data_IF_470054911410
#
_entry.id   IF_470054911410
#
_cell.length_a   1.000
_cell.length_b   1.000
_cell.length_c   1.000
_cell.angle_alpha   90.00
_cell.angle_beta   90.00
_cell.angle_gamma   90.00
#
_symmetry.space_group_name_H-M   'P 1'
#
loop_
_entity.id
_entity.type
_entity.pdbx_description
1 polymer ?
#
# COMPACT_ATOMS: atom_id res chain seq x y z
N UNK A 1 26.85 47.92 -36.01
CA UNK A 1 26.09 47.07 -34.68
C UNK A 1 26.34 45.92 -35.02
N UNK A 2 26.87 44.85 -36.17
CA UNK A 2 26.74 43.53 -36.42
C UNK A 2 28.26 43.41 -36.74
N UNK A 3 29.22 43.60 -36.31
CA UNK A 3 30.58 43.40 -37.05
C UNK A 3 30.52 41.87 -36.60
N UNK A 4 30.18 41.14 -36.92
CA UNK A 4 29.83 39.29 -37.38
C UNK A 4 31.17 39.10 -37.54
N UNK A 5 32.17 38.81 -36.24
CA UNK A 5 33.41 37.73 -36.40
C UNK A 5 33.53 36.49 -37.13
N UNK A 6 33.80 35.90 -37.91
CA UNK A 6 33.28 34.62 -38.17
C UNK A 6 33.03 33.56 -36.99
N UNK A 7 33.89 33.94 -35.95
CA UNK A 7 33.65 33.07 -34.91
C UNK A 7 32.50 33.10 -34.22
N UNK A 8 31.80 34.25 -34.36
CA UNK A 8 30.36 34.44 -34.23
C UNK A 8 29.12 33.98 -34.92
N UNK A 9 29.02 33.89 -35.87
CA UNK A 9 28.92 33.12 -37.38
C UNK A 9 28.84 31.55 -36.79
N UNK A 10 29.76 30.99 -36.24
CA UNK A 10 29.78 29.54 -35.96
C UNK A 10 29.17 29.45 -34.46
N UNK A 11 29.47 29.94 -34.01
CA UNK A 11 28.42 29.80 -32.40
C UNK A 11 27.14 30.07 -32.77
N UNK A 12 26.46 31.00 -33.73
CA UNK A 12 25.10 31.15 -33.71
C UNK A 12 24.49 29.86 -34.57
N UNK A 13 25.45 28.93 -35.49
CA UNK A 13 25.09 28.23 -36.43
C UNK A 13 24.96 26.66 -35.36
N UNK A 14 26.04 26.84 -34.70
CA UNK A 14 26.31 26.13 -33.49
C UNK A 14 24.65 25.64 -32.79
N UNK A 15 24.82 26.75 -31.97
CA UNK A 15 23.68 27.19 -30.88
C UNK A 15 22.13 26.59 -31.73
N UNK A 16 21.75 26.97 -33.14
CA UNK A 16 20.94 26.88 -33.87
C UNK A 16 20.70 24.99 -33.66
N UNK A 17 22.26 24.27 -34.55
CA UNK A 17 22.33 23.38 -34.19
C UNK A 17 21.86 22.14 -32.80
N UNK A 18 22.74 22.97 -32.13
CA UNK A 18 21.91 22.44 -30.46
C UNK A 18 20.77 22.71 -30.29
N UNK A 19 20.12 23.36 -30.85
CA UNK A 19 19.03 23.65 -30.37
C UNK A 19 17.74 22.70 -30.92
N UNK A 20 18.18 22.30 -31.98
CA UNK A 20 17.08 20.95 -33.45
C UNK A 20 17.33 19.78 -32.66
N UNK A 21 18.67 19.49 -32.28
CA UNK A 21 19.60 18.83 -32.00
C UNK A 21 19.64 17.93 -30.61
N UNK A 22 19.97 18.85 -29.55
CA UNK A 22 19.25 18.23 -28.11
C UNK A 22 18.55 17.67 -27.88
N UNK A 23 16.78 17.93 -27.85
CA UNK A 23 15.54 17.69 -27.32
C UNK A 23 15.64 16.59 -28.35
N UNK A 24 16.45 16.20 -29.67
CA UNK A 24 16.08 14.45 -29.95
C UNK A 24 16.84 13.40 -29.05
N UNK A 25 18.52 13.95 -29.07
CA UNK A 25 19.24 13.20 -27.97
C UNK A 25 18.37 13.42 -26.38
N UNK A 26 17.68 14.15 -25.83
CA UNK A 26 17.18 13.48 -24.66
C UNK A 26 15.91 12.41 -25.10
N UNK A 27 15.38 12.92 -25.91
CA UNK A 27 14.28 12.15 -26.03
C UNK A 27 14.62 10.21 -25.98
N UNK A 28 15.36 10.20 -26.60
CA UNK A 28 16.64 8.79 -26.82
C UNK A 28 16.45 8.33 -25.80
N UNK A 29 17.37 9.10 -24.71
CA UNK A 29 17.82 8.99 -23.46
C UNK A 29 16.87 8.42 -22.62
N UNK A 30 15.69 9.44 -22.54
CA UNK A 30 14.65 9.01 -21.74
C UNK A 30 13.49 8.04 -22.29
N UNK A 31 13.58 7.80 -23.32
CA UNK A 31 13.16 6.32 -23.82
C UNK A 31 13.82 5.15 -23.37
N UNK A 32 15.22 5.55 -23.27
CA UNK A 32 15.99 3.96 -23.01
C UNK A 32 15.82 4.08 -21.35
N UNK A 33 15.30 5.00 -20.70
CA UNK A 33 15.45 4.90 -19.19
C UNK A 33 13.85 4.38 -19.08
N UNK A 34 13.12 4.68 -19.36
CA UNK A 34 11.79 4.38 -19.40
C UNK A 34 11.58 2.47 -19.67
N UNK A 35 12.28 2.46 -21.16
CA UNK A 35 12.40 1.24 -21.45
C UNK A 35 13.13 0.02 -20.11
N UNK A 36 14.12 0.48 -20.18
CA UNK A 36 15.00 -0.13 -18.82
C UNK A 36 13.42 -0.27 -17.59
N UNK A 37 12.87 0.58 -17.49
CA UNK A 37 11.82 0.75 -16.00
C UNK A 37 10.75 -0.44 -16.35
N UNK A 38 10.29 -0.38 -17.46
CA UNK A 38 9.05 -1.04 -18.14
C UNK A 38 9.49 -2.13 -18.00
N UNK A 39 10.79 -2.70 -18.32
CA UNK A 39 11.41 -4.43 -18.06
C UNK A 39 11.56 -4.86 -16.87
N UNK A 40 12.22 -3.84 -16.36
CA UNK A 40 12.38 -4.07 -14.70
C UNK A 40 11.02 -4.41 -13.82
N UNK A 41 9.94 -3.46 -14.24
CA UNK A 41 8.47 -3.84 -14.21
C UNK A 41 8.08 -5.42 -14.40
N UNK A 42 8.02 -5.59 -15.28
CA UNK A 42 7.50 -6.73 -16.30
C UNK A 42 8.26 -8.24 -15.43
N UNK A 43 9.80 -7.90 -15.11
CA UNK A 43 10.37 -9.00 -14.41
C UNK A 43 9.62 -8.99 -12.64
N UNK A 44 9.42 -7.73 -12.20
CA UNK A 44 8.68 -8.02 -10.97
C UNK A 44 7.32 -8.67 -11.09
N UNK A 45 6.76 -8.42 -12.38
CA UNK A 45 5.41 -9.03 -12.56
C UNK A 45 5.93 -10.68 -12.39
N UNK A 46 6.78 -11.22 -13.04
CA UNK A 46 6.88 -12.64 -13.33
C UNK A 46 7.41 -13.08 -12.36
N UNK A 47 8.23 -12.20 -11.33
CA UNK A 47 8.79 -12.78 -10.13
C UNK A 47 7.51 -12.91 -8.98
N UNK A 48 6.37 -11.91 -9.06
CA UNK A 48 5.43 -12.19 -8.60
C UNK A 48 4.60 -13.22 -8.96
N UNK A 49 4.41 -12.97 -10.01
CA UNK A 49 3.42 -14.77 -10.11
C UNK A 49 3.99 -15.96 -9.77
N UNK A 50 5.62 -16.23 -9.61
CA UNK A 50 5.83 -17.15 -9.26
C UNK A 50 6.01 -17.33 -7.85
N UNK A 51 6.34 -15.98 -7.31
CA UNK A 51 5.91 -16.19 -5.53
C UNK A 51 4.23 -16.58 -5.47
N UNK A 52 3.79 -16.79 -5.76
CA UNK A 52 2.32 -16.61 -5.48
C UNK A 52 1.89 -18.01 -6.11
N UNK A 53 2.43 -18.74 -7.02
CA UNK A 53 2.27 -20.26 -8.02
C UNK A 53 3.21 -20.87 -6.48
N UNK A 54 4.22 -20.45 -6.09
CA UNK A 54 5.16 -21.23 -5.39
C UNK A 54 4.17 -21.50 -3.94
N UNK A 55 3.85 -20.44 -3.63
CA UNK A 55 2.63 -20.44 -1.88
C UNK A 55 1.60 -21.21 -2.48
N UNK A 56 0.56 -21.53 -3.67
CA UNK A 56 0.08 -22.24 -3.75
C UNK A 56 0.71 -23.87 -4.22
N UNK A 57 1.91 -23.83 -4.62
CA UNK A 57 2.13 -25.17 -4.42
C UNK A 57 1.48 -26.60 -5.25
N UNK A 58 1.49 -27.97 -4.31
CA UNK A 58 1.04 -28.65 -4.90
C UNK A 58 -0.91 -28.59 -4.69
N UNK A 59 -1.44 -27.70 -3.90
CA UNK A 59 -2.18 -27.23 -3.82
C UNK A 59 -3.43 -26.40 -4.89
N UNK A 60 -3.43 -27.21 -5.97
CA UNK A 60 -4.12 -26.86 -7.26
C UNK A 60 -4.39 -27.88 -7.93
N UNK A 61 -5.84 -28.44 -8.65
CA UNK A 61 -5.74 -29.10 -9.49
C UNK A 61 -5.45 -28.93 -10.94
N UNK A 62 -5.10 -27.94 -10.78
CA UNK A 62 -4.78 -27.19 -12.99
C UNK A 62 -3.12 -27.25 -13.15
N UNK A 63 -3.01 -28.03 -14.34
CA UNK A 63 -1.48 -28.60 -14.80
C UNK A 63 -0.70 -27.30 -14.80
N UNK A 64 0.95 -27.03 -15.04
CA UNK A 64 1.60 -25.68 -15.15
C UNK A 64 1.00 -24.83 -16.35
N UNK A 65 0.79 -25.25 -17.47
CA UNK A 65 0.16 -24.68 -17.84
C UNK A 65 -1.21 -24.48 -18.45
N UNK A 66 -1.98 -24.66 -17.62
CA UNK A 66 -3.57 -24.24 -17.65
C UNK A 66 -2.97 -23.08 -16.31
N UNK A 67 -1.80 -23.50 -14.99
CA UNK A 67 -2.13 -22.33 -14.24
C UNK A 67 -1.39 -21.03 -14.93
N UNK A 68 -0.60 -21.23 -15.74
CA UNK A 68 0.23 -20.12 -16.75
C UNK A 68 -1.04 -19.18 -17.08
N UNK A 69 -1.72 -19.61 -18.05
CA UNK A 69 -2.95 -19.27 -19.22
C UNK A 69 -3.70 -18.62 -17.94
N UNK A 70 -4.32 -19.11 -17.12
CA UNK A 70 -5.02 -18.43 -15.64
C UNK A 70 -4.40 -17.41 -15.03
N UNK A 71 -3.78 -17.60 -14.90
CA UNK A 71 -2.83 -16.20 -14.10
C UNK A 71 -2.60 -14.90 -15.60
N UNK A 72 -2.38 -15.45 -16.48
CA UNK A 72 -2.07 -14.27 -17.73
C UNK A 72 -3.47 -13.96 -17.87
N UNK A 73 -4.77 -14.23 -17.72
CA UNK A 73 -5.44 -13.99 -18.03
C UNK A 73 -6.23 -12.59 -16.71
N UNK A 74 -6.39 -13.56 -15.45
CA UNK A 74 -6.17 -12.52 -14.72
C UNK A 74 -5.69 -11.08 -14.73
N UNK A 75 -4.26 -11.38 -15.04
CA UNK A 75 -3.23 -9.87 -15.01
C UNK A 75 -3.83 -8.85 -16.41
N UNK A 76 -4.94 -9.55 -17.03
CA UNK A 76 -5.74 -8.95 -17.83
C UNK A 76 -6.83 -8.66 -17.66
N UNK A 77 -7.22 -8.74 -15.91
CA UNK A 77 -8.99 -8.00 -15.69
C UNK A 77 -8.23 -6.81 -15.16
N UNK A 78 -9.45 -5.89 -15.77
CA UNK A 78 -9.82 -4.84 -15.69
C UNK A 78 -11.21 -4.16 -15.06
N UNK A 79 -11.70 -3.25 -14.14
CA UNK A 79 -12.19 -2.52 -13.77
C UNK A 79 -13.08 -1.21 -14.79
N UNK A 80 -14.79 -1.43 -15.16
CA UNK A 80 -14.58 -0.56 -15.88
C UNK A 80 -15.70 0.74 -14.65
N UNK A 81 -14.92 1.68 -14.83
CA UNK A 81 -15.50 3.06 -13.95
C UNK A 81 -17.04 2.96 -14.44
N UNK A 82 -17.58 3.80 -13.27
CA UNK A 82 -19.14 4.00 -13.08
C UNK A 82 -19.42 5.01 -13.90
N UNK A 83 -20.43 5.13 -14.97
CA UNK A 83 -20.50 6.42 -15.53
C UNK A 83 -20.82 7.54 -14.17
N UNK A 84 -19.98 8.65 -14.31
CA UNK A 84 -20.74 9.99 -13.54
C UNK A 84 -21.64 11.33 -14.01
N UNK A 85 -21.81 10.88 -15.12
CA UNK A 85 -23.25 12.43 -15.48
C UNK A 85 -23.69 12.58 -14.46
N UNK A 86 -24.16 11.41 -13.37
CA UNK A 86 -25.14 11.47 -12.51
C UNK A 86 -24.72 11.72 -11.18
N UNK A 87 -24.43 12.37 -10.49
CA UNK A 87 -23.69 12.55 -8.95
C UNK A 87 -24.37 11.84 -8.21
N UNK A 88 -26.07 11.62 -8.19
CA UNK A 88 -26.78 11.33 -7.43
C UNK A 88 -26.74 9.59 -7.23
N UNK A 89 -25.64 9.49 -6.31
CA UNK A 89 -26.08 7.28 -6.37
C UNK A 89 -24.39 7.22 -6.81
N UNK A 90 -23.72 7.92 -7.10
CA UNK A 90 -21.98 7.52 -7.79
C UNK A 90 -21.33 6.47 -6.63
N UNK A 91 -21.77 7.16 -5.22
CA UNK A 91 -20.73 5.89 -4.26
C UNK A 91 -21.46 4.69 -4.03
N UNK A 92 -22.78 4.78 -4.35
CA UNK A 92 -23.59 3.38 -4.66
C UNK A 92 -22.83 2.17 -5.76
N UNK A 93 -22.53 3.54 -6.30
CA UNK A 93 -22.07 2.75 -8.14
C UNK A 93 -20.52 2.09 -7.75
N UNK A 94 -19.70 2.73 -7.33
CA UNK A 94 -18.62 2.99 -6.53
C UNK A 94 -18.82 1.31 -5.73
N UNK A 95 -19.32 1.71 -5.15
CA UNK A 95 -19.02 0.46 -3.86
C UNK A 95 -19.59 -0.65 -4.37
N UNK A 96 -20.61 -0.90 -5.40
CA UNK A 96 -20.89 -2.33 -6.15
C UNK A 96 -19.73 -2.70 -6.81
N UNK A 97 -19.03 -1.92 -7.33
CA UNK A 97 -18.16 -2.26 -8.61
C UNK A 97 -16.85 -2.73 -7.34
N UNK A 98 -16.48 -2.29 -6.73
CA UNK A 98 -15.54 -2.39 -5.77
C UNK A 98 -15.63 -4.18 -4.93
N UNK A 99 -16.75 -4.23 -4.32
CA UNK A 99 -17.53 -5.23 -3.96
C UNK A 99 -17.38 -6.62 -5.26
N UNK A 100 -17.81 -6.30 -6.15
CA UNK A 100 -17.64 -6.93 -7.22
C UNK A 100 -16.62 -7.81 -7.34
N UNK A 101 -15.28 -6.26 -7.89
CA UNK A 101 -14.12 -6.69 -8.10
C UNK A 101 -13.06 -7.74 -6.83
N UNK A 102 -13.30 -7.41 -5.82
CA UNK A 102 -13.18 -8.12 -4.75
C UNK A 102 -13.72 -9.65 -4.68
N UNK A 103 -14.90 -9.75 -4.71
CA UNK A 103 -15.38 -11.19 -4.80
C UNK A 103 -14.67 -11.97 -5.89
N UNK A 104 -14.10 -11.09 -7.25
CA UNK A 104 -14.77 -11.83 -8.27
C UNK A 104 -12.93 -12.08 -8.67
N UNK A 105 -11.97 -11.47 -8.00
CA UNK A 105 -10.92 -12.27 -7.50
C UNK A 105 -10.44 -13.31 -6.83
N UNK A 106 -11.21 -13.34 -5.78
CA UNK A 106 -11.82 -14.01 -4.61
C UNK A 106 -12.11 -15.48 -5.64
N UNK A 107 -13.05 -15.57 -6.25
CA UNK A 107 -13.37 -16.59 -6.84
C UNK A 107 -12.25 -17.27 -7.91
N UNK A 108 -11.59 -16.32 -9.06
CA UNK A 108 -10.26 -16.62 -9.36
C UNK A 108 -9.23 -17.02 -8.97
N UNK A 109 -9.32 -17.04 -7.87
CA UNK A 109 -8.31 -17.88 -7.01
C UNK A 109 -8.58 -18.98 -6.73
N UNK A 110 -9.93 -19.36 -6.12
CA UNK A 110 -10.68 -20.57 -5.35
C UNK A 110 -10.56 -21.18 -7.05
N UNK A 111 -10.90 -21.05 -8.54
CA UNK A 111 -10.32 -21.49 -9.52
C UNK A 111 -9.09 -22.51 -9.61
N UNK A 112 -8.05 -21.68 -9.02
CA UNK A 112 -6.75 -22.10 -9.19
C UNK A 112 -6.30 -22.63 -8.50
N UNK A 113 -7.02 -23.09 -7.22
CA UNK A 113 -6.59 -23.70 -5.96
C UNK A 113 -7.27 -24.60 -5.28
N UNK A 114 -6.90 -25.60 -4.48
CA UNK A 114 -7.34 -26.49 -3.83
C UNK A 114 -7.91 -26.84 -2.12
N UNK A 115 -8.36 -26.78 -1.45
CA UNK A 115 -8.52 -26.68 -0.07
C UNK A 115 -7.89 -25.96 0.48
N UNK A 116 -7.17 -24.54 0.17
CA UNK A 116 -6.93 -23.09 0.84
C UNK A 116 -8.26 -23.06 1.71
N UNK A 117 -7.77 -22.83 3.00
CA UNK A 117 -8.56 -22.00 3.72
C UNK A 117 -9.03 -20.19 3.41
N UNK A 118 -10.08 -19.84 3.69
CA UNK A 118 -10.78 -18.40 3.65
C UNK A 118 -9.25 -17.40 3.61
N UNK A 119 -8.74 -17.25 4.58
CA UNK A 119 -7.84 -16.65 5.15
C UNK A 119 -6.50 -16.83 3.85
N UNK A 120 -6.49 -17.99 3.62
CA UNK A 120 -5.38 -17.99 2.59
C UNK A 120 -5.63 -17.32 1.22
N UNK A 121 -7.10 -17.78 1.11
CA UNK A 121 -7.18 -17.50 -0.49
C UNK A 121 -7.77 -15.64 -0.28
N UNK A 122 -8.07 -14.81 0.97
CA UNK A 122 -7.83 -13.41 1.04
C UNK A 122 -6.41 -12.91 0.55
N UNK A 123 -5.34 -13.42 1.19
CA UNK A 123 -4.25 -13.13 1.66
C UNK A 123 -4.02 -13.51 -0.34
N UNK A 124 -3.82 -14.45 -1.06
CA UNK A 124 -3.29 -15.00 -2.15
C UNK A 124 -4.19 -13.44 -3.23
N UNK A 125 -5.35 -13.38 -2.92
CA UNK A 125 -6.16 -12.54 -4.10
C UNK A 125 -5.93 -11.50 -3.65
N UNK A 126 -5.02 -10.49 -2.28
CA UNK A 126 -4.58 -9.70 -2.57
C UNK A 126 -3.41 -9.41 -3.20
N UNK A 127 -2.69 -10.69 -3.28
CA UNK A 127 -1.14 -10.16 -3.93
C UNK A 127 -1.60 -10.83 -5.44
N UNK A 128 -2.71 -11.33 -5.73
CA UNK A 128 -2.81 -10.85 -7.07
C UNK A 128 -3.03 -9.72 -7.47
N UNK A 129 -3.87 -8.83 -7.08
CA UNK A 129 -4.39 -7.67 -6.82
C UNK A 129 -3.54 -6.78 -7.06
N UNK A 130 -2.34 -6.34 -6.46
CA UNK A 130 -1.15 -5.90 -6.41
C UNK A 130 0.01 -6.32 -7.25
N UNK A 131 -0.02 -7.61 -7.82
CA UNK A 131 0.43 -8.14 -8.95
C UNK A 131 -0.48 -7.65 -10.01
N UNK A 132 -1.25 -7.47 -10.21
CA UNK A 132 -2.30 -6.66 -11.50
C UNK A 132 -1.41 -4.87 -11.36
N UNK A 133 -1.99 -4.39 -10.23
CA UNK A 133 -0.97 -3.32 -10.46
C UNK A 133 0.24 -2.73 -10.93
N UNK A 134 0.77 -4.06 -10.70
CA UNK A 134 2.30 -3.53 -11.40
C UNK A 134 2.07 -4.06 -12.73
N UNK A 135 1.64 -5.06 -13.13
CA UNK A 135 0.97 -5.11 -14.43
C UNK A 135 0.51 -3.97 -15.24
N UNK A 136 -0.66 -3.40 -15.00
CA UNK A 136 -1.00 -2.47 -15.20
C UNK A 136 -0.09 -0.93 -15.41
N UNK A 137 0.83 -0.94 -14.62
CA UNK A 137 1.51 0.10 -14.28
C UNK A 137 2.87 -0.07 -15.77
N UNK A 138 3.38 -1.49 -16.04
CA UNK A 138 3.86 -1.43 -17.16
C UNK A 138 3.31 -1.21 -18.39
N UNK A 139 2.02 -1.61 -18.11
CA UNK A 139 1.61 -1.23 -19.72
C UNK A 139 1.10 0.30 -20.42
N UNK A 140 1.20 0.71 -18.95
CA UNK A 140 0.81 2.35 -19.41
C UNK A 140 1.93 2.84 -19.80
N UNK A 141 3.41 2.55 -19.15
CA UNK A 141 4.89 2.94 -19.14
C UNK A 141 5.12 2.62 -20.67
N UNK A 142 4.67 1.50 -20.78
CA UNK A 142 4.92 0.87 -22.36
C UNK A 142 4.07 1.83 -23.51
N UNK A 143 2.89 2.35 -23.02
CA UNK A 143 2.03 2.52 -24.58
C UNK A 143 2.59 4.32 -24.27
N UNK A 144 3.05 4.75 -23.65
CA UNK A 144 3.47 6.16 -23.37
C UNK A 144 4.88 6.27 -23.87
N UNK A 145 5.52 5.20 -23.87
CA UNK A 145 6.63 4.99 -24.48
C UNK A 145 6.56 4.91 -26.28
N UNK A 146 5.63 4.33 -26.45
CA UNK A 146 5.35 4.49 -27.91
C UNK A 146 4.70 5.71 -28.24
N UNK A 147 4.13 6.48 -27.42
CA UNK A 147 3.37 7.66 -27.99
C UNK A 147 4.59 8.72 -27.83
N UNK A 148 6.06 8.96 -27.31
CA UNK A 148 6.64 9.67 -27.26
C UNK A 148 7.68 9.38 -28.65
N UNK A 149 8.06 8.00 -29.07
CA UNK A 149 8.48 7.26 -30.15
C UNK A 149 7.47 8.08 -31.35
N UNK A 150 6.54 8.02 -31.76
CA UNK A 150 5.52 8.38 -32.94
C UNK A 150 5.62 9.50 -32.83
N UNK A 151 5.39 10.31 -32.11
CA UNK A 151 5.07 11.84 -31.70
C UNK A 151 6.57 12.25 -31.65
N UNK A 152 7.41 12.25 -31.74
CA UNK A 152 8.92 12.23 -31.30
C UNK A 152 8.97 13.67 -30.14
N UNK A 153 8.03 14.11 -29.53
CA UNK A 153 7.57 15.16 -28.74
C UNK A 153 8.46 14.80 -27.19
N UNK A 154 9.48 15.84 -27.16
CA UNK A 154 9.65 15.53 -26.24
C UNK A 154 9.31 16.00 -24.69
N UNK A 155 8.33 17.09 -24.82
CA UNK A 155 7.54 17.17 -23.83
C UNK A 155 6.65 16.17 -22.86
N UNK A 156 6.48 15.14 -23.58
CA UNK A 156 5.37 13.93 -23.17
C UNK A 156 6.69 13.21 -22.32
N UNK A 157 7.85 12.74 -22.46
CA UNK A 157 9.00 11.93 -22.53
C UNK A 157 9.28 12.83 -20.87
N UNK A 158 10.07 14.21 -20.85
CA UNK A 158 10.13 14.75 -19.65
C UNK A 158 8.96 14.69 -18.69
N UNK A 159 7.32 14.64 -19.14
CA UNK A 159 6.61 14.86 -17.99
C UNK A 159 6.43 13.27 -17.31
N UNK A 160 7.09 12.22 -18.02
CA UNK A 160 7.06 10.79 -17.30
C UNK A 160 8.37 10.67 -16.73
N UNK A 161 9.68 11.35 -16.56
CA UNK A 161 10.62 10.96 -16.28
C UNK A 161 10.50 11.77 -14.98
N UNK A 162 10.16 12.91 -15.40
CA UNK A 162 9.54 13.75 -13.36
C UNK A 162 8.72 12.75 -12.26
N UNK A 163 7.78 11.79 -13.03
CA UNK A 163 6.98 11.28 -12.65
C UNK A 163 7.37 9.92 -12.21
N UNK A 164 8.35 9.30 -12.47
CA UNK A 164 9.09 8.18 -12.62
C UNK A 164 9.43 7.77 -11.06
N UNK A 165 10.38 8.60 -10.41
CA UNK A 165 10.79 8.35 -9.43
C UNK A 165 9.30 8.02 -8.26
N UNK A 166 8.12 8.58 -8.72
CA UNK A 166 7.09 8.23 -7.66
C UNK A 166 6.21 7.28 -7.95
N UNK A 167 6.36 6.76 -9.27
CA UNK A 167 5.82 5.49 -9.80
C UNK A 167 6.68 4.51 -9.44
N UNK A 168 8.05 4.99 -9.86
CA UNK A 168 9.03 3.57 -8.88
C UNK A 168 8.38 3.16 -7.78
N UNK A 169 8.85 4.12 -6.58
CA UNK A 169 8.41 4.26 -5.23
C UNK A 169 7.13 3.14 -5.20
N UNK A 170 5.75 3.27 -5.81
CA UNK A 170 4.92 2.47 -5.69
C UNK A 170 4.59 1.17 -6.53
N UNK A 171 5.22 1.20 -7.64
CA UNK A 171 5.34 -0.57 -7.99
C UNK A 171 6.41 -1.00 -6.82
N UNK A 172 7.61 -0.76 -6.59
CA UNK A 172 8.48 -1.05 -5.80
C UNK A 172 7.85 -1.40 -3.88
N UNK A 173 6.67 -0.71 -3.97
CA UNK A 173 5.47 -1.01 -2.76
C UNK A 173 4.81 -2.17 -2.47
N UNK A 174 3.86 -2.17 -4.10
CA UNK A 174 3.01 -2.94 -4.43
C UNK A 174 4.25 -4.28 -4.67
N UNK A 175 5.48 -4.85 -5.24
CA UNK A 175 6.29 -5.32 -5.40
C UNK A 175 6.34 -6.09 -4.18
N UNK A 176 6.85 -5.40 -2.69
CA UNK A 176 7.32 -5.78 -1.63
C UNK A 176 6.04 -6.48 -0.65
N UNK A 177 4.89 -5.78 -0.73
CA UNK A 177 3.85 -6.37 -0.36
C UNK A 177 3.52 -7.43 -0.74
N UNK A 178 3.79 -8.41 -1.86
CA UNK A 178 3.06 -9.90 -2.08
C UNK A 178 3.57 -10.72 -1.18
N UNK A 179 5.38 -11.16 -1.08
CA UNK A 179 6.16 -11.22 -0.17
C UNK A 179 5.28 -11.33 1.58
N UNK A 180 4.88 -10.10 1.31
CA UNK A 180 4.25 -9.70 3.29
C UNK A 180 2.90 -10.78 3.22
N UNK A 181 1.92 -10.51 2.09
CA UNK A 181 0.52 -10.84 1.95
C UNK A 181 0.40 -12.44 1.68
N UNK A 182 0.94 -13.09 0.84
CA UNK A 182 1.60 -14.13 0.63
C UNK A 182 1.98 -14.93 2.42
N UNK A 183 2.74 -14.26 3.01
CA UNK A 183 3.47 -14.86 4.18
C UNK A 183 2.93 -14.53 5.32
N UNK A 184 1.54 -13.71 5.39
CA UNK A 184 1.24 -13.33 6.50
C UNK A 184 1.78 -12.17 7.29
N UNK A 185 2.54 -11.72 6.54
CA UNK A 185 3.30 -10.86 7.88
C UNK A 185 2.35 -9.25 7.94
N UNK A 186 2.44 -8.30 8.73
CA UNK A 186 1.65 -6.91 8.83
C UNK A 186 2.21 -5.71 8.01
N UNK A 187 1.64 -5.22 7.74
CA UNK A 187 2.32 -4.32 6.25
C UNK A 187 1.96 -3.16 7.35
N UNK A 188 2.10 -1.98 6.58
CA UNK A 188 2.30 0.02 7.85
C UNK A 188 0.64 0.09 7.98
N UNK A 189 -0.12 -0.47 6.80
CA UNK A 189 -1.83 -0.09 7.05
C UNK A 189 -2.31 -1.13 8.08
N UNK A 190 -1.38 -1.92 8.76
CA UNK A 190 -2.16 -2.58 9.68
C UNK A 190 -2.36 -1.53 11.42
N UNK A 191 -1.66 -0.97 11.25
CA UNK A 191 -1.30 -0.15 12.66
C UNK A 191 -2.67 0.22 13.51
N UNK A 192 -3.77 0.97 12.46
CA UNK A 192 -4.83 0.79 13.40
C UNK A 192 -5.43 -0.78 13.88
N UNK A 193 -5.78 -1.31 13.19
CA UNK A 193 -5.97 -3.01 13.72
C UNK A 193 -5.07 -3.63 14.67
N UNK A 194 -4.14 -3.50 14.36
CA UNK A 194 -2.82 -3.76 15.49
C UNK A 194 -3.07 -3.40 17.00
N UNK A 195 -3.17 -2.12 16.39
CA UNK A 195 -3.79 -1.19 18.00
C UNK A 195 -5.21 -1.67 18.52
N UNK A 196 -6.42 -1.50 17.80
CA UNK A 196 -7.40 -1.86 17.97
C UNK A 196 -7.61 -3.53 19.01
N UNK A 197 -6.75 -4.69 18.00
CA UNK A 197 -6.89 -6.26 19.00
C UNK A 197 -5.85 -5.63 20.37
N UNK A 198 -4.92 -4.74 20.42
CA UNK A 198 -4.36 -4.80 21.45
C UNK A 198 -5.24 -4.09 22.36
N UNK A 199 -6.39 -3.50 22.03
CA UNK A 199 -7.10 -3.00 23.03
C UNK A 199 -8.13 -3.69 23.39
N UNK A 200 -8.86 -4.84 22.42
CA UNK A 200 -9.59 -5.81 22.74
C UNK A 200 -9.59 -6.54 23.77
N UNK A 201 -7.72 -6.57 24.19
CA UNK A 201 -7.36 -7.58 25.25
C UNK A 201 -8.08 -9.11 24.82
N UNK A 202 -8.46 -9.67 26.17
CA UNK A 202 -8.77 -11.32 25.99
C UNK A 202 -10.28 -10.97 25.94
N UNK A 203 -10.86 -9.77 25.91
CA UNK A 203 -12.56 -10.00 25.02
C UNK A 203 -12.94 -10.93 24.24
N UNK A 204 -14.05 -11.55 24.33
CA UNK A 204 -14.47 -12.33 23.14
C UNK A 204 -14.94 -11.18 21.89
N UNK A 205 -14.62 -11.30 20.76
CA UNK A 205 -14.82 -10.54 19.44
C UNK A 205 -16.45 -11.48 18.89
N UNK A 206 -16.92 -10.25 18.68
CA UNK A 206 -18.04 -11.01 18.06
C UNK A 206 -18.34 -10.25 16.53
N UNK A 207 -19.02 -10.83 15.33
CA UNK A 207 -19.00 -11.05 13.71
C UNK A 207 -20.49 -9.68 14.02
N UNK A 208 -20.18 -8.60 13.26
CA UNK A 208 -21.28 -7.67 13.05
C UNK A 208 -21.43 -7.31 12.03
N UNK A 209 -20.87 -7.29 10.98
CA UNK A 209 -20.97 -6.81 9.41
C UNK A 209 -19.89 -7.76 8.83
N UNK A 210 -20.23 -8.07 7.62
CA UNK A 210 -19.22 -8.88 6.47
C UNK A 210 -17.82 -8.59 6.83
N UNK A 211 -16.78 -9.51 7.38
CA UNK A 211 -15.47 -9.75 7.72
C UNK A 211 -15.06 -8.71 8.45
N UNK A 212 -15.78 -7.64 9.59
CA UNK A 212 -15.84 -6.96 10.49
C UNK A 212 -16.20 -7.49 11.93
N UNK A 213 -15.43 -7.31 12.74
CA UNK A 213 -15.67 -7.34 14.03
C UNK A 213 -15.57 -6.65 15.19
N UNK A 214 -16.11 -6.71 16.47
CA UNK A 214 -16.34 -6.05 17.50
C UNK A 214 -16.11 -6.70 19.03
N UNK A 215 -15.48 -5.59 20.05
CA UNK A 215 -15.74 -6.13 21.75
C UNK A 215 -16.04 -4.87 22.24
N UNK A 216 -16.61 -5.36 22.85
CA UNK A 216 -17.17 -4.33 23.97
C UNK A 216 -16.02 -4.40 25.41
N UNK A 217 -15.60 -3.11 26.03
CA UNK A 217 -14.68 -3.12 26.83
C UNK A 217 -14.98 -1.62 27.68
N UNK A 218 -14.90 -1.98 28.80
CA UNK A 218 -14.86 -0.77 30.50
C UNK A 218 -13.97 0.43 29.82
N UNK A 219 -13.40 0.95 29.40
CA UNK A 219 -11.98 1.91 29.65
C UNK A 219 -12.57 3.51 30.45
N UNK A 220 -11.33 3.66 31.35
CA UNK A 220 -11.93 4.54 32.79
C UNK A 220 -13.37 5.05 32.44
N UNK A 221 -14.36 3.91 32.77
CA UNK A 221 -15.61 3.68 33.46
C UNK A 221 -16.51 4.05 32.15
N UNK A 222 -16.05 3.86 31.11
CA UNK A 222 -17.19 4.15 29.53
C UNK A 222 -16.68 3.07 28.93
N UNK A 223 -17.85 2.85 28.44
CA UNK A 223 -18.49 1.64 27.99
C UNK A 223 -17.37 1.74 26.00
N UNK A 224 -17.00 1.17 25.56
CA UNK A 224 -16.12 1.19 24.68
C UNK A 224 -16.45 -0.23 23.37
N UNK A 225 -16.94 0.13 22.58
CA UNK A 225 -17.29 -0.66 21.13
C UNK A 225 -15.82 -0.25 20.51
N UNK A 226 -15.05 -1.44 20.40
CA UNK A 226 -13.87 -1.68 20.00
C UNK A 226 -14.06 -2.43 18.33
N UNK A 227 -14.25 -1.58 17.56
CA UNK A 227 -14.29 -1.99 16.14
C UNK A 227 -13.06 -2.23 15.46
N UNK A 228 -13.00 -3.21 14.37
CA UNK A 228 -11.89 -3.71 13.26
C UNK A 228 -12.16 -4.41 12.02
N UNK A 229 -11.72 -4.58 11.18
CA UNK A 229 -11.71 -5.79 10.14
C UNK A 229 -11.32 -7.56 10.97
N UNK A 230 -12.08 -7.95 10.65
CA UNK A 230 -11.84 -9.37 10.82
C UNK A 230 -10.59 -10.14 10.20
N UNK A 231 -9.37 -10.16 11.32
CA UNK A 231 -8.22 -11.03 10.52
C UNK A 231 -7.85 -12.43 11.43
N UNK A 232 -7.02 -12.57 10.80
CA UNK A 232 -5.70 -11.91 10.49
C UNK A 232 -5.28 -11.86 8.70
N UNK A 233 -6.31 -12.07 8.05
CA UNK A 233 -6.38 -11.99 6.18
C UNK A 233 -6.24 -10.57 5.83
N UNK A 234 -6.01 -10.74 4.92
CA UNK A 234 -6.22 -9.55 4.24
C UNK A 234 -7.32 -9.00 3.64
N UNK A 235 -8.27 -8.22 4.68
CA UNK A 235 -9.04 -7.97 5.21
C UNK A 235 -9.77 -6.32 5.32
N UNK A 236 -10.38 -5.70 4.64
CA UNK A 236 -10.61 -4.20 4.82
C UNK A 236 -11.70 -4.31 5.63
N UNK A 237 -12.69 -5.11 5.62
CA UNK A 237 -14.37 -4.83 6.30
C UNK A 237 -15.59 -4.02 6.11
N UNK A 238 -16.50 -4.43 6.68
CA UNK A 238 -17.74 -3.31 6.26
C UNK A 238 -17.67 -2.31 7.65
N UNK A 239 -16.93 -1.59 7.76
CA UNK A 239 -16.27 -0.72 9.23
C UNK A 239 -17.79 0.24 9.20
N UNK A 240 -18.63 0.55 8.46
CA UNK A 240 -19.71 1.24 7.96
C UNK A 240 -20.89 0.83 8.49
N UNK A 241 -20.78 -0.37 8.04
CA UNK A 241 -22.05 -1.09 8.45
C UNK A 241 -22.09 -1.38 9.81
N UNK A 242 -20.98 -1.88 10.23
CA UNK A 242 -20.78 -2.09 11.75
C UNK A 242 -21.12 -0.81 12.75
N UNK A 243 -20.79 0.77 12.40
CA UNK A 243 -20.96 1.66 12.71
C UNK A 243 -22.55 1.68 12.85
N UNK A 244 -23.13 1.88 11.87
CA UNK A 244 -24.40 1.72 11.82
C UNK A 244 -25.64 0.77 12.67
N UNK A 245 -24.78 -0.12 12.67
CA UNK A 245 -25.01 -1.40 13.84
C UNK A 245 -25.50 -1.29 15.16
N UNK A 246 -24.13 -0.38 15.79
CA UNK A 246 -24.01 -0.41 16.71
C UNK A 246 -24.20 0.93 17.04
N UNK A 247 -24.75 2.30 16.54
CA UNK A 247 -25.18 3.52 16.63
C UNK A 247 -26.93 3.45 16.32
N UNK A 248 -27.76 2.83 15.82
CA UNK A 248 -29.10 1.91 15.85
C UNK A 248 -29.30 1.30 17.16
N UNK A 249 -28.67 0.70 18.11
CA UNK A 249 -29.08 -0.05 19.28
C UNK A 249 -28.12 0.88 20.80
N UNK A 250 -27.54 1.77 20.40
CA UNK A 250 -26.58 2.20 21.65
C UNK A 250 -26.54 3.93 21.03
N UNK A 251 -27.32 4.95 22.63
CA UNK A 251 -26.39 6.16 22.55
C UNK A 251 -25.33 6.94 22.29
N UNK A 252 -24.48 6.16 21.31
CA UNK A 252 -23.07 6.89 21.12
C UNK A 252 -22.74 8.25 21.23
N UNK A 253 -22.02 8.84 21.52
CA UNK A 253 -21.27 10.23 22.00
C UNK A 253 -20.03 10.56 20.71
N UNK A 254 -19.25 9.75 20.89
CA UNK A 254 -18.07 9.88 19.79
C UNK A 254 -17.43 8.60 19.03
N UNK A 255 -17.11 8.83 17.73
CA UNK A 255 -16.24 7.42 17.09
C UNK A 255 -14.89 8.02 17.04
N UNK A 256 -13.76 7.32 17.10
CA UNK A 256 -12.84 7.81 17.17
C UNK A 256 -12.08 6.91 16.52
N UNK A 257 -11.32 7.33 15.17
CA UNK A 257 -10.84 6.57 13.73
C UNK A 257 -9.16 6.43 14.61
N UNK A 258 -8.66 4.95 14.28
CA UNK A 258 -7.31 5.01 14.50
C UNK A 258 -6.63 4.45 12.73
N UNK A 259 -6.01 4.63 12.26
CA UNK A 259 -5.64 4.81 10.73
C UNK A 259 -4.07 4.98 10.31
N UNK A 260 -3.63 4.50 9.34
CA UNK A 260 -1.83 4.96 8.94
C UNK A 260 -2.48 6.08 8.03
N UNK A 261 -1.75 6.94 8.07
CA UNK A 261 -2.08 8.19 7.10
C UNK A 261 -0.30 8.31 6.36
N UNK A 262 -0.33 8.90 5.31
CA UNK A 262 0.33 9.48 4.28
C UNK A 262 1.14 10.79 4.80
N UNK A 263 2.89 10.84 5.23
CA UNK A 263 3.22 11.78 5.88
C UNK A 263 3.98 12.58 4.43
N UNK A 264 4.40 14.05 4.66
CA UNK A 264 4.67 14.82 4.48
C UNK A 264 6.12 14.61 3.98
N UNK A 265 6.50 15.03 3.45
CA UNK A 265 8.08 14.17 3.26
C UNK A 265 9.31 15.29 4.18
N UNK A 266 8.98 16.42 4.89
CA UNK A 266 9.70 16.75 6.04
C UNK A 266 9.03 15.84 7.51
N UNK A 267 7.96 14.99 7.29
CA UNK A 267 7.73 14.73 8.83
C UNK A 267 8.25 13.45 9.12
N UNK A 268 8.40 13.11 10.33
CA UNK A 268 8.89 11.29 10.69
C UNK A 268 7.99 10.46 10.61
N UNK A 269 8.16 8.95 9.90
CA UNK A 269 7.49 7.69 9.84
C UNK A 269 7.60 8.01 11.78
N UNK A 270 6.20 7.37 11.97
CA UNK A 270 5.71 6.89 13.23
C UNK A 270 5.64 8.12 14.18
N UNK A 271 5.26 9.16 13.98
CA UNK A 271 4.71 10.19 13.75
C UNK A 271 3.01 10.32 14.21
N UNK A 272 3.09 10.69 15.38
CA UNK A 272 1.31 10.72 15.94
C UNK A 272 0.31 11.93 16.22
N UNK A 273 -0.53 11.94 14.94
CA UNK A 273 -1.75 13.61 14.86
C UNK A 273 -2.77 13.52 15.30
N UNK A 274 -3.81 13.96 15.87
CA UNK A 274 -4.80 13.97 16.05
C UNK A 274 -5.66 15.04 15.21
N UNK A 275 -6.84 14.90 14.92
CA UNK A 275 -7.47 15.53 14.54
C UNK A 275 -8.63 15.35 14.43
N UNK A 276 -10.16 16.70 13.38
CA UNK A 276 -11.57 15.99 13.31
C UNK A 276 -11.30 15.04 11.96
N UNK A 277 -12.74 14.80 11.93
CA UNK A 277 -13.33 13.77 10.82
C UNK A 277 -12.89 12.19 10.77
N UNK A 278 -13.58 11.73 9.62
CA UNK A 278 -13.32 10.12 9.72
C UNK A 278 -11.93 9.89 9.28
N UNK A 279 -10.74 9.02 9.71
CA UNK A 279 -9.42 9.16 9.10
C UNK A 279 -9.92 7.55 8.65
N UNK A 280 -9.80 6.84 7.21
CA UNK A 280 -9.97 5.84 5.99
C UNK A 280 -9.62 6.57 4.96
N UNK A 281 -8.50 5.69 4.60
CA UNK A 281 -7.68 5.55 3.15
C UNK A 281 -9.09 5.48 1.59
N UNK A 282 -9.26 5.96 1.07
CA UNK A 282 -9.63 5.83 -0.68
C UNK A 282 -10.16 3.89 -0.90
N UNK A 283 -11.57 3.52 -0.19
CA UNK A 283 -11.55 2.32 -0.48
C UNK A 283 -12.97 2.02 -0.93
N UNK A 284 -13.86 2.20 -2.71
CA UNK A 284 -15.39 2.33 -3.04
C UNK A 284 -15.73 3.84 -2.06
N UNK A 285 -16.71 3.53 -0.97
CA UNK A 285 -17.34 4.64 -1.06
C UNK A 285 -17.94 4.32 0.46
N UNK A 286 -17.29 3.92 1.17
CA UNK A 286 -16.89 3.34 2.77
C UNK A 286 -17.18 4.59 3.48
N UNK A 287 -16.14 5.34 3.41
CA UNK A 287 -15.87 6.53 4.03
C UNK A 287 -16.88 7.90 4.11
N UNK A 288 -17.83 7.38 2.94
CA UNK A 288 -18.49 8.61 2.80
C UNK A 288 -19.85 8.10 3.33
N UNK A 289 -20.50 6.75 3.35
CA UNK A 289 -21.34 5.64 3.80
C UNK A 289 -21.30 6.06 5.12
N UNK A 290 -19.91 6.12 5.98
CA UNK A 290 -19.74 6.19 7.65
C UNK A 290 -20.17 7.78 8.00
N UNK A 291 -19.31 8.53 7.27
CA UNK A 291 -19.44 9.80 7.33
C UNK A 291 -20.76 10.54 7.32
N UNK A 292 -21.56 10.25 5.99
CA UNK A 292 -23.05 11.10 6.11
C UNK A 292 -23.96 10.08 7.26
N UNK A 293 -23.30 9.05 7.63
CA UNK A 293 -24.41 8.44 8.53
C UNK A 293 -24.50 8.83 10.07
N UNK A 294 -22.74 9.27 10.66
CA UNK A 294 -22.53 9.86 11.82
C UNK A 294 -23.08 11.44 12.02
N UNK A 295 -23.23 12.29 10.43
CA UNK A 295 -23.60 13.72 10.61
C UNK A 295 -24.52 13.31 10.79
N UNK A 296 -25.79 12.84 9.91
CA UNK A 296 -27.51 12.47 10.29
C UNK A 296 -27.46 12.74 11.57
N UNK A 297 -26.77 11.86 12.30
CA UNK A 297 -26.89 11.58 13.81
C UNK A 297 -26.55 12.58 15.09
N UNK A 298 -25.60 13.29 13.95
CA UNK A 298 -24.81 14.81 15.16
C UNK A 298 -23.69 13.69 16.00
N UNK A 299 -23.45 12.46 15.76
CA UNK A 299 -22.56 12.06 16.19
C UNK A 299 -21.01 12.99 15.77
N UNK A 300 -20.06 12.99 16.59
CA UNK A 300 -18.73 13.85 16.20
C UNK A 300 -18.13 12.50 16.18
N UNK A 301 -16.68 13.02 15.28
CA UNK A 301 -16.08 11.67 14.77
C UNK A 301 -14.43 12.30 14.77
N UNK A 302 -13.77 11.74 15.57
CA UNK A 302 -12.35 12.25 15.67
C UNK A 302 -11.46 11.21 15.24
N UNK A 303 -9.68 11.68 14.54
CA UNK A 303 -8.85 10.71 14.09
C UNK A 303 -7.57 11.03 14.69
N UNK A 304 -7.41 9.63 15.24
CA UNK A 304 -5.67 9.62 15.31
C UNK A 304 -4.96 8.97 14.21
N UNK A 305 -4.40 9.51 13.54
CA UNK A 305 -3.76 8.95 12.65
C UNK A 305 -2.06 8.45 12.57
N UNK A 306 -0.80 7.70 12.09
CA UNK A 306 -0.02 7.50 12.23
C UNK A 306 0.52 7.90 10.71
N UNK A 307 1.72 8.89 10.86
CA UNK A 307 2.47 9.04 9.62
C UNK A 307 3.81 8.14 9.06
N UNK A 308 3.09 7.82 8.29
CA UNK A 308 3.96 6.92 7.50
C UNK A 308 4.29 7.30 6.04
N UNK A 309 5.55 6.78 5.07
CA UNK A 309 5.71 7.06 3.51
C UNK A 309 4.43 6.57 2.88
N UNK A 310 3.38 6.67 1.44
CA UNK A 310 2.81 6.22 1.72
C UNK A 310 2.84 4.99 0.78
N UNK A 311 4.61 4.49 0.24
CA UNK A 311 5.06 3.19 -0.04
C UNK A 311 5.15 2.13 1.25
N UNK A 312 5.24 2.64 2.99
CA UNK A 312 5.15 2.10 3.59
C UNK A 312 4.32 1.50 3.85
N UNK A 313 3.04 2.07 4.00
CA UNK A 313 1.40 1.65 4.29
C UNK A 313 1.06 0.18 3.37
N UNK A 314 1.96 -0.29 2.37
CA UNK A 314 1.93 -1.49 1.55
C UNK A 314 2.91 -2.75 1.84
N UNK A 315 4.26 -1.72 2.42
CA UNK A 315 5.35 -2.51 2.64
C UNK A 315 5.27 -3.88 4.25
N UNK A 316 6.10 -4.26 4.18
CA UNK A 316 6.45 -4.76 5.66
C UNK A 316 6.35 -3.64 6.83
N UNK A 317 5.36 -3.78 7.56
CA UNK A 317 5.33 -2.37 8.67
C UNK A 317 7.01 -2.01 9.54
N UNK A 318 7.13 -1.09 9.20
CA UNK A 318 8.66 -0.37 9.96
C UNK A 318 8.52 -0.51 11.31
N UNK A 319 9.65 -0.44 11.87
CA UNK A 319 9.94 -0.03 13.32
C UNK A 319 9.34 1.35 13.94
N UNK A 320 9.86 1.68 13.57
CA UNK A 320 9.24 2.69 13.53
C UNK A 320 7.42 3.56 13.64
N UNK A 321 6.87 2.76 13.02
CA UNK A 321 5.20 2.86 12.96
C UNK A 321 4.76 1.98 14.02
N UNK A 322 5.37 0.58 13.80
CA UNK A 322 5.13 0.14 15.21
C UNK A 322 5.11 0.64 16.89
N UNK A 323 6.73 1.36 16.81
CA UNK A 323 6.72 2.30 17.83
C UNK A 323 6.26 3.04 18.48
N UNK A 324 4.81 3.72 17.37
CA UNK A 324 3.27 4.61 17.45
C UNK A 324 2.88 4.19 18.34
N UNK A 325 2.36 2.64 18.63
CA UNK A 325 1.53 2.51 19.35
C UNK A 325 1.37 2.79 20.91
N UNK A 326 2.02 2.95 21.64
CA UNK A 326 1.96 4.02 23.14
C UNK A 326 1.42 5.64 22.71
N UNK A 327 1.80 6.24 21.81
CA UNK A 327 1.60 7.22 21.39
C UNK A 327 0.27 6.97 20.67
N UNK A 328 -0.42 6.31 20.13
CA UNK A 328 -1.40 6.57 19.94
C UNK A 328 -2.58 5.85 20.75
N UNK A 329 -2.01 5.08 21.96
CA UNK A 329 -2.78 4.68 23.40
C UNK A 329 -2.76 6.24 24.05
N UNK A 330 -2.40 7.21 23.88
CA UNK A 330 -2.50 8.01 24.73
C UNK A 330 -3.28 9.04 24.18
N UNK A 331 -2.88 9.11 22.66
CA UNK A 331 -3.67 9.97 21.89
C UNK A 331 -5.49 9.59 22.03
N UNK A 332 -5.79 8.55 21.99
CA UNK A 332 -7.10 8.25 22.17
C UNK A 332 -7.57 7.89 23.15
N UNK A 333 -6.92 7.70 24.58
CA UNK A 333 -7.34 8.33 25.59
C UNK A 333 -7.73 9.88 25.74
N UNK A 334 -6.72 10.96 25.27
CA UNK A 334 -7.14 12.43 25.03
C UNK A 334 -8.18 12.41 24.63
N UNK A 335 -8.92 11.76 23.56
CA UNK A 335 -10.52 12.18 23.02
C UNK A 335 -11.06 11.30 23.34
N UNK A 336 -10.96 10.53 24.41
CA UNK A 336 -12.13 9.84 25.33
C UNK A 336 -12.40 10.54 26.71
N UNK A 337 -11.90 11.60 26.82
CA UNK A 337 -11.86 12.06 27.89
C UNK A 337 -13.22 13.37 27.74
N UNK A 338 -13.47 13.68 26.17
CA UNK A 338 -14.72 14.48 25.96
C UNK A 338 -16.69 13.55 26.28
N UNK A 339 -16.15 12.00 26.67
CA UNK A 339 -16.81 11.45 26.59
C UNK A 339 -17.15 11.20 27.63
N UNK A 340 -18.48 10.74 28.09
CA UNK A 340 -18.98 10.31 28.71
C UNK A 340 -19.33 9.02 29.60
N UNK A 341 -20.05 8.72 28.23
CA UNK A 341 -20.68 7.02 28.56
C UNK A 341 -20.03 6.25 27.82
N UNK A 342 -20.74 6.46 26.30
CA UNK A 342 -20.30 5.81 24.99
C UNK A 342 -19.41 6.11 23.99
N UNK A 343 -18.60 5.40 23.69
CA UNK A 343 -17.57 5.44 22.48
C UNK A 343 -17.46 4.34 21.41
N UNK A 344 -17.34 4.75 20.17
CA UNK A 344 -16.59 3.55 19.60
C UNK A 344 -15.16 4.14 18.66
N UNK A 345 -14.33 3.06 18.80
CA UNK A 345 -13.27 3.31 18.58
C UNK A 345 -13.38 1.93 17.46
N UNK A 346 -12.32 2.98 16.08
CA UNK A 346 -12.63 2.15 15.13
C UNK A 346 -11.01 2.00 14.92
N UNK A 347 -9.96 0.62 14.79
CA UNK A 347 -9.39 0.33 14.30
C UNK A 347 -9.48 0.37 12.36
N UNK A 348 -8.77 1.51 11.78
CA UNK A 348 -8.81 1.17 10.36
C UNK A 348 -7.35 0.68 9.59
N UNK A 349 -8.00 0.01 8.31
CA UNK A 349 -6.87 -0.70 7.31
C UNK A 349 -6.90 -2.10 7.65
N UNK A 350 -5.77 -2.83 6.81
CA UNK A 350 -5.95 -4.49 6.65
C UNK A 350 -5.78 -4.79 7.83
N UNK A 351 -5.98 -6.01 7.51
CA UNK A 351 -5.32 -7.00 9.16
C UNK A 351 -4.46 -8.00 8.60
N UNK A 352 -3.79 -7.91 7.35
CA UNK A 352 -2.58 -9.29 7.09
C UNK A 352 -1.89 -9.56 8.20
N UNK A 353 -1.80 -10.79 8.76
CA UNK A 353 -0.98 -11.25 10.27
C UNK A 353 -2.01 -10.50 11.46
N UNK A 354 -2.46 -9.76 11.51
CA UNK A 354 -2.72 -9.36 12.57
C UNK A 354 -4.74 -9.80 12.81
N UNK A 355 -4.63 -10.69 14.08
CA UNK A 355 -5.89 -11.81 14.27
C UNK A 355 -6.50 -10.46 15.48
N UNK A 356 -7.26 -11.33 15.95
CA UNK A 356 -8.60 -10.44 16.82
C UNK A 356 -8.70 -10.12 18.52
N UNK A 357 -7.02 -10.35 18.86
CA UNK A 357 -6.83 -10.27 20.30
C UNK A 357 -5.77 -10.12 20.78
N UNK A 358 -5.51 -9.76 21.90
CA UNK A 358 -3.88 -9.49 22.33
C UNK A 358 -3.15 -10.32 21.86
N UNK A 359 -3.49 -11.62 21.67
CA UNK A 359 -2.32 -12.98 22.00
C UNK A 359 -1.86 -12.55 20.23
N UNK A 360 -3.15 -12.29 19.42
CA UNK A 360 -2.78 -11.93 18.37
C UNK A 360 -1.78 -10.86 18.09
N UNK A 361 -2.09 -9.68 18.69
CA UNK A 361 -1.13 -8.88 18.54
C UNK A 361 0.20 -8.56 18.67
N UNK A 362 0.22 -10.00 20.14
CA UNK A 362 1.76 -9.84 20.19
C UNK A 362 2.16 -10.57 19.54
N UNK A 363 1.69 -12.25 18.81
CA UNK A 363 2.01 -12.25 17.56
C UNK A 363 2.71 -11.22 16.44
N UNK A 364 1.58 -10.60 16.26
CA UNK A 364 1.99 -9.94 14.84
C UNK A 364 3.29 -8.95 15.05
N UNK A 365 3.30 -8.31 16.57
CA UNK A 365 4.75 -7.85 17.13
C UNK A 365 6.12 -8.70 16.78
N UNK A 366 5.84 -9.91 17.01
CA UNK A 366 6.93 -11.10 16.88
C UNK A 366 7.72 -11.06 15.74
N UNK A 367 6.52 -11.05 14.74
CA UNK A 367 6.70 -11.34 13.61
C UNK A 367 7.19 -10.21 12.99
N UNK A 368 6.66 -8.80 13.26
CA UNK A 368 7.59 -7.69 12.48
C UNK A 368 8.85 -7.49 13.36
N UNK A 369 8.87 -7.53 14.63
CA UNK A 369 10.40 -7.54 15.42
C UNK A 369 11.11 -8.31 14.43
N UNK A 370 10.83 -9.60 13.88
CA UNK A 370 12.09 -10.69 13.28
C UNK A 370 12.25 -10.13 12.31
N UNK A 371 10.55 -9.79 11.76
CA UNK A 371 10.84 -9.24 9.46
C UNK A 371 12.07 -8.32 9.70
N UNK A 372 11.72 -6.92 10.49
CA UNK A 372 12.76 -5.90 10.77
C UNK A 372 14.49 -6.20 10.74
N UNK A 373 14.53 -7.28 12.00
CA UNK A 373 15.94 -7.78 12.86
C UNK A 373 16.56 -8.07 11.37
N UNK A 374 15.74 -9.19 10.59
CA UNK A 374 16.48 -9.81 9.28
C UNK A 374 16.57 -8.88 8.06
N UNK A 375 16.00 -7.94 8.09
CA UNK A 375 16.22 -6.89 6.50
C UNK A 375 17.15 -5.98 7.45
N UNK A 376 17.48 -5.65 8.61
CA UNK A 376 18.58 -4.83 8.85
C UNK A 376 20.12 -5.72 8.61
N UNK A 377 19.81 -6.97 9.56
CA UNK A 377 21.34 -7.98 8.68
C UNK A 377 21.44 -8.00 7.84
N UNK A 378 20.36 -8.06 6.70
CA UNK A 378 20.91 -8.15 5.21
C UNK A 378 21.28 -6.52 5.00
N UNK A 379 21.15 -5.28 5.02
CA UNK A 379 21.73 -4.27 5.05
C UNK A 379 23.26 -4.13 5.41
N UNK A 380 23.08 -4.61 6.43
CA UNK A 380 24.55 -4.35 6.91
C UNK A 380 25.50 -5.54 6.36
N UNK A 381 25.34 -6.47 5.81
CA UNK A 381 25.73 -7.00 5.28
C UNK A 381 26.14 -7.05 3.61
N UNK A 382 24.92 -6.28 3.08
CA UNK A 382 25.44 -5.98 1.68
C UNK A 382 26.49 -4.44 1.92
N UNK A 383 26.00 -3.94 2.88
CA UNK A 383 27.07 -2.41 3.09
C UNK A 383 28.71 -3.04 2.91
N UNK A 384 28.87 -4.38 4.16
CA UNK A 384 30.17 -4.45 4.44
C UNK A 384 30.41 -5.35 3.29
N UNK A 385 29.93 -6.41 2.46
CA UNK A 385 30.32 -6.75 1.27
C UNK A 385 30.72 -5.30 0.08
N UNK A 386 29.77 -4.16 0.05
CA UNK A 386 30.45 -3.21 -0.93
C UNK A 386 31.27 -2.86 -0.60
N UNK A 387 31.76 -2.44 0.74
CA UNK A 387 32.97 -2.12 1.41
C UNK A 387 34.03 -2.94 1.08
N UNK A 388 34.26 -4.27 1.22
CA UNK A 388 34.98 -4.73 0.93
C UNK A 388 35.47 -4.89 -0.92
N UNK A 389 34.44 -5.06 -1.43
CA UNK A 389 34.62 -4.93 -3.09
C UNK A 389 35.33 -3.57 -3.13
N UNK A 390 35.27 -2.81 -2.73
CA UNK A 390 35.43 -1.21 -3.07
C UNK A 390 36.84 -0.75 -2.33
N UNK A 391 36.82 -1.18 -1.13
CA UNK A 391 38.26 -1.21 -0.67
C UNK A 391 39.16 -1.79 -0.91
N UNK A 392 38.83 -3.27 -0.66
CA UNK A 392 39.75 -4.24 -1.23
C UNK A 392 40.28 -4.34 -2.93
N UNK A 393 39.69 -3.54 -3.82
CA UNK A 393 40.04 -3.23 -5.10
C UNK A 393 41.29 -1.97 -4.99
N UNK A 394 40.70 -1.10 -4.00
CA UNK A 394 42.01 -0.09 -3.44
C UNK A 394 43.09 -0.73 -2.74
N UNK A 395 43.50 -1.35 -2.21
CA UNK A 395 44.64 -2.15 -1.22
C UNK A 395 45.29 -3.18 -2.04
N UNK A 396 44.63 -3.65 -3.46
CA UNK A 396 44.96 -4.35 -4.24
C UNK A 396 45.93 -3.46 -5.45
N UNK A 397 45.79 -2.34 -5.48
CA UNK A 397 45.67 -1.37 -6.43
C UNK A 397 46.94 -0.65 -5.73
N UNK A 398 47.37 -0.66 -4.18
CA UNK A 398 48.48 0.35 -3.85
C UNK A 398 49.39 -1.01 -3.45
N UNK A 399 49.35 -2.26 -3.66
CA UNK A 399 50.35 -3.30 -3.68
C UNK A 399 51.08 -3.12 -4.71
N UNK A 400 50.41 -3.08 -6.02
CA UNK A 400 51.14 -3.36 -7.31
C UNK A 400 51.65 -2.23 -7.50
N UNK A 401 51.80 -0.88 -6.80
CA UNK A 401 52.30 0.33 -7.02
C UNK A 401 53.47 0.40 -6.16
N UNK A 402 53.61 -0.60 -5.04
CA UNK A 402 54.70 -0.30 -4.26
C UNK A 402 56.18 -1.30 -4.80
N UNK A 403 55.55 -2.90 -5.86
CA UNK A 403 56.56 -3.52 -6.55
C UNK A 403 57.02 -3.23 -8.18
N UNK A 404 56.76 -2.07 -8.93
CA UNK A 404 57.44 -1.16 -9.82
C UNK A 404 58.48 -0.42 -9.38
#
# INVERSE_FOLDING_TARGET
>A
MFGSTPWELINIILLVFLIFFFPRLMTYQIITLLESKAKAYDEMVVKSQRMIVKKIGLRTKLTRKEMDDSIKGMLEYFVVEPEAIEPTGLANKIRQMTNRHDKKLDIYIEEITSGVSEEERKNLSASMMHTIGIHQISKIIKHFIEIIRETKNFQYGMLLQIQLPFIDRQVKALYKSIPAFTNGIPVGDCIGPLYAATLIGDNKTTKIAEGTVVATRTINGKEVFILKAEGPAANLGNIDEAIRKIVAKNKIEKVITVDASGKLEGETTGAVARGVGFAMGPRGAERFFAESYLIEKGIPVDAVIVKMKPEEALMPMPKEVKLALPKVDLAVKQELKEVKKRAIIAGIGVTIGVGNSRKAAEEAIRVIDAFNRREEQKKKAEKKGLRERVFGRKEKKEEKTKEE
#
